data_IF_306753864829
#
_entry.id   IF_306753864829
#
_cell.length_a   1.000
_cell.length_b   1.000
_cell.length_c   1.000
_cell.angle_alpha   90.00
_cell.angle_beta   90.00
_cell.angle_gamma   90.00
#
_symmetry.space_group_name_H-M   'P 1'
#
loop_
_entity.id
_entity.type
_entity.pdbx_description
1 polymer ?
#
# COMPACT_ATOMS: atom_id res chain seq x y z
N UNK A 1 5.15 -17.17 -0.63
CA UNK A 1 5.56 -16.77 1.17
C UNK A 1 4.84 -17.59 1.79
N UNK A 2 5.59 -18.76 1.86
CA UNK A 2 4.85 -20.55 2.59
C UNK A 2 4.82 -19.80 4.30
N UNK A 3 5.03 -19.20 4.61
CA UNK A 3 5.11 -18.48 6.32
C UNK A 3 4.24 -17.44 6.58
N UNK A 4 3.28 -17.21 5.54
CA UNK A 4 2.07 -16.33 5.66
C UNK A 4 0.54 -16.76 6.23
N UNK A 5 0.14 -16.59 7.18
CA UNK A 5 -1.23 -17.23 7.34
C UNK A 5 -2.29 -16.25 6.64
N UNK A 6 -2.97 -16.74 5.54
CA UNK A 6 -3.91 -16.26 5.10
C UNK A 6 -5.76 -16.65 5.64
N UNK A 7 -5.99 -15.64 5.75
CA UNK A 7 -7.55 -14.85 6.57
C UNK A 7 -8.44 -14.64 5.15
N UNK A 8 -9.37 -15.55 4.65
CA UNK A 8 -10.62 -14.98 4.03
C UNK A 8 -11.71 -14.34 4.93
N UNK A 9 -12.14 -13.63 5.36
CA UNK A 9 -13.07 -12.97 5.32
C UNK A 9 -14.46 -12.50 4.73
N UNK A 10 -15.93 -13.08 4.80
CA UNK A 10 -16.49 -12.67 4.10
C UNK A 10 -17.77 -11.63 4.38
N UNK A 11 -17.37 -10.80 5.81
CA UNK A 11 -18.00 -9.68 6.38
C UNK A 11 -17.24 -8.81 6.49
N UNK A 12 -17.34 -8.17 5.53
CA UNK A 12 -15.78 -6.49 5.84
C UNK A 12 -16.29 -6.44 7.21
N UNK A 13 -17.11 -6.42 8.09
CA UNK A 13 -17.13 -5.33 9.35
C UNK A 13 -16.53 -5.75 10.19
N UNK A 14 -16.04 -7.22 10.26
CA UNK A 14 -15.82 -8.28 11.00
C UNK A 14 -14.00 -8.31 11.05
N UNK A 15 -12.88 -7.77 9.60
CA UNK A 15 -12.10 -7.05 9.87
C UNK A 15 -11.54 -6.07 10.79
N UNK A 16 -12.77 -5.03 10.63
CA UNK A 16 -12.48 -3.91 12.34
C UNK A 16 -12.37 -4.48 13.22
N UNK A 17 -12.87 -5.93 13.68
CA UNK A 17 -12.86 -6.60 14.93
C UNK A 17 -11.59 -7.51 15.17
N UNK A 18 -10.95 -7.38 14.21
CA UNK A 18 -9.33 -8.32 13.99
C UNK A 18 -8.45 -7.69 14.61
N UNK A 19 -7.84 -8.74 15.82
CA UNK A 19 -6.81 -8.13 16.54
C UNK A 19 -5.56 -9.39 16.02
N UNK A 20 -4.59 -8.62 16.13
CA UNK A 20 -3.00 -9.77 15.57
C UNK A 20 -1.95 -8.70 16.47
N UNK A 21 -1.42 -9.51 17.13
CA UNK A 21 -0.07 -9.09 17.56
C UNK A 21 1.37 -9.37 16.76
N UNK A 22 0.99 -9.65 15.70
CA UNK A 22 2.19 -9.80 14.28
C UNK A 22 1.79 -8.67 13.39
N UNK A 23 2.67 -8.88 12.66
CA UNK A 23 2.09 -7.67 10.89
C UNK A 23 1.18 -8.23 10.48
N UNK A 24 0.10 -7.67 10.20
CA UNK A 24 -1.00 -7.80 9.63
C UNK A 24 -0.84 -7.27 7.97
N UNK A 25 -1.47 -7.54 7.21
CA UNK A 25 -1.86 -7.28 5.50
C UNK A 25 -3.29 -7.37 5.79
N UNK A 26 -4.39 -6.00 5.53
CA UNK A 26 -5.59 -6.38 5.05
C UNK A 26 -5.84 -5.67 4.18
N UNK A 27 -6.26 -6.49 3.09
CA UNK A 27 -6.78 -5.89 1.70
C UNK A 27 -8.17 -5.58 1.72
N UNK A 28 -8.78 -4.82 1.29
CA UNK A 28 -9.65 -4.19 0.75
C UNK A 28 -10.16 -4.57 -0.83
N UNK A 29 -11.35 -4.72 -1.12
CA UNK A 29 -11.97 -3.83 -2.51
C UNK A 29 -12.85 -2.36 -2.19
N UNK A 30 -13.14 -1.91 -3.59
CA UNK A 30 -13.49 -0.69 -3.03
C UNK A 30 -15.28 -0.28 -2.56
N UNK A 31 -15.43 -1.60 -1.85
CA UNK A 31 -17.15 -1.87 -1.16
C UNK A 31 -16.58 -2.27 -0.12
N UNK A 32 -15.74 -3.09 0.84
CA UNK A 32 -15.20 -3.54 2.28
C UNK A 32 -15.04 -2.16 2.34
N UNK A 33 -13.77 -1.44 1.82
CA UNK A 33 -12.81 -0.44 2.49
C UNK A 33 -14.30 0.48 3.06
N UNK A 34 -14.99 1.03 2.28
CA UNK A 34 -15.56 2.04 2.47
C UNK A 34 -16.48 1.57 3.98
N UNK A 35 -16.55 0.24 4.02
CA UNK A 35 -18.06 -0.03 5.78
C UNK A 35 -17.09 -0.68 6.95
N UNK A 36 -15.33 -0.71 6.23
CA UNK A 36 -14.92 -0.60 7.87
C UNK A 36 -14.12 0.55 8.66
N UNK A 37 -14.06 0.17 9.67
CA UNK A 37 -13.29 0.83 11.12
C UNK A 37 -11.64 1.20 10.76
N UNK A 38 -11.07 1.45 9.91
CA UNK A 38 -9.39 1.10 9.55
C UNK A 38 -8.80 2.05 10.55
N UNK A 39 -9.78 3.10 11.65
CA UNK A 39 -8.85 3.55 12.81
C UNK A 39 -8.77 2.56 13.55
N UNK A 40 -9.80 1.75 14.30
CA UNK A 40 -10.03 1.10 15.01
C UNK A 40 -8.76 -0.32 14.51
N UNK A 41 -8.72 -0.75 13.15
CA UNK A 41 -7.80 -1.70 12.82
C UNK A 41 -6.22 -1.26 13.20
N UNK A 42 -5.87 0.10 12.64
CA UNK A 42 -4.64 0.34 13.08
C UNK A 42 -4.65 0.77 14.69
N UNK A 43 -5.27 1.06 15.73
CA UNK A 43 -5.39 0.96 17.16
C UNK A 43 -5.02 -0.69 17.82
N UNK A 44 -5.55 -1.39 17.01
CA UNK A 44 -6.08 -3.23 17.86
C UNK A 44 -4.75 -3.56 17.18
N UNK A 45 -4.20 -3.10 16.31
CA UNK A 45 -2.93 -3.49 15.08
C UNK A 45 -1.95 -3.04 14.79
N UNK A 46 -1.05 -2.87 15.59
CA UNK A 46 0.67 -1.93 15.35
C UNK A 46 1.02 -1.68 14.43
N UNK A 47 1.07 -2.77 13.98
CA UNK A 47 1.62 -3.08 12.31
C UNK A 47 0.97 -3.73 11.64
N UNK A 48 -0.14 -3.13 11.27
CA UNK A 48 -0.95 -3.32 10.22
C UNK A 48 -1.10 -2.15 8.99
N UNK A 49 -1.20 -3.30 7.85
CA UNK A 49 -1.06 -2.00 6.68
C UNK A 49 -2.21 -2.26 5.86
N UNK A 50 -3.15 -1.49 5.42
CA UNK A 50 -4.45 -1.40 4.77
C UNK A 50 -4.13 -1.28 3.31
N UNK A 51 -4.70 -1.88 2.58
CA UNK A 51 -3.97 -2.17 0.72
C UNK A 51 -5.82 -2.01 0.33
N UNK A 52 -5.91 -1.10 -0.51
CA UNK A 52 -7.02 -0.90 -1.46
C UNK A 52 -6.70 -1.43 -2.75
N UNK A 53 -7.83 -2.92 -3.21
CA UNK A 53 -7.45 -3.09 -4.91
C UNK A 53 -8.89 -2.63 -5.36
N UNK A 54 -8.36 -1.37 -6.33
CA UNK A 54 -9.25 -1.18 -7.14
C UNK A 54 -9.79 -1.94 -8.05
N UNK A 55 -11.32 -1.34 -8.71
CA UNK A 55 -11.19 -2.12 -10.00
C UNK A 55 -12.13 -0.62 -11.12
N UNK A 56 -11.91 0.28 -10.34
CA UNK A 56 -12.47 1.52 -10.96
C UNK A 56 -11.50 2.35 -11.32
N UNK A 57 -11.68 2.39 -12.69
CA UNK A 57 -10.64 3.05 -13.92
C UNK A 57 -10.31 4.30 -13.06
N UNK A 58 -11.44 5.11 -12.90
CA UNK A 58 -11.36 6.71 -12.22
C UNK A 58 -9.81 6.78 -11.26
N UNK A 59 -10.25 5.48 -10.21
CA UNK A 59 -9.01 5.48 -8.99
C UNK A 59 -7.75 5.28 -9.66
N UNK A 60 -7.61 4.26 -10.62
CA UNK A 60 -6.92 3.30 -11.58
C UNK A 60 -6.05 4.27 -12.14
N UNK A 61 -6.32 5.57 -12.48
CA UNK A 61 -5.67 6.57 -13.73
C UNK A 61 -5.89 7.89 -13.47
N UNK A 62 -6.15 8.52 -12.22
CA UNK A 62 -6.36 9.82 -11.16
C UNK A 62 -5.22 9.64 -9.83
N UNK A 63 -5.17 11.10 -9.95
CA UNK A 63 -3.75 11.45 -9.03
C UNK A 63 -4.44 11.21 -7.80
N UNK A 64 -3.96 10.75 -6.64
CA UNK A 64 -4.32 10.81 -5.21
C UNK A 64 -5.64 11.31 -4.47
N UNK A 65 -5.06 12.25 -5.11
CA UNK A 65 -5.73 13.42 -4.18
C UNK A 65 -7.26 13.66 -4.91
N UNK A 66 -7.03 13.63 -6.16
CA UNK A 66 -7.95 13.45 -7.27
C UNK A 66 -9.17 12.24 -7.07
N UNK A 67 -8.81 11.03 -6.53
CA UNK A 67 -9.16 9.92 -6.43
C UNK A 67 -10.14 9.74 -5.37
N UNK A 68 -9.09 10.35 -3.85
CA UNK A 68 -9.64 11.45 -2.82
C UNK A 68 -10.88 11.95 -2.81
N UNK A 69 -10.91 13.14 -3.19
CA UNK A 69 -12.54 13.49 -3.49
C UNK A 69 -13.12 13.26 -4.06
N UNK A 70 -13.46 12.33 -4.79
CA UNK A 70 -14.22 11.37 -5.27
C UNK A 70 -14.74 10.39 -4.70
N UNK A 71 -14.07 9.75 -4.41
CA UNK A 71 -14.07 8.38 -3.35
C UNK A 71 -13.51 8.63 -1.95
N UNK A 72 -13.49 9.33 -1.20
CA UNK A 72 -13.24 9.76 0.03
C UNK A 72 -12.38 8.21 0.78
N UNK A 73 -13.24 7.21 0.58
CA UNK A 73 -12.57 6.04 1.62
C UNK A 73 -11.14 5.53 1.07
N UNK A 74 -10.95 6.10 -0.27
CA UNK A 74 -9.74 5.92 -0.84
C UNK A 74 -8.21 6.68 0.43
N UNK A 75 -8.91 7.37 1.00
CA UNK A 75 -7.78 8.08 2.36
C UNK A 75 -7.52 6.95 3.09
N UNK A 76 -8.27 5.85 3.43
CA UNK A 76 -7.96 5.24 4.32
C UNK A 76 -7.07 3.66 3.93
N UNK A 77 -6.91 4.16 2.94
CA UNK A 77 -5.67 2.98 2.54
C UNK A 77 -4.24 3.57 2.99
N UNK A 78 -2.93 2.42 2.82
CA UNK A 78 -1.80 2.96 3.14
C UNK A 78 -1.19 2.91 1.88
N UNK A 79 -1.54 1.85 0.63
CA UNK A 79 -1.04 1.51 -0.70
C UNK A 79 -2.48 1.20 -1.48
N UNK A 80 -2.51 1.65 -2.93
CA UNK A 80 -3.52 1.79 -3.59
C UNK A 80 -2.84 0.77 -5.04
N UNK A 81 -3.54 -0.46 -5.06
CA UNK A 81 -3.42 -0.94 -6.31
C UNK A 81 -4.80 -1.45 -7.11
N UNK A 82 -3.96 -1.33 -8.51
CA UNK A 82 -5.45 -1.63 -9.73
C UNK A 82 -5.35 -3.27 -9.69
N UNK A 83 -6.82 -3.28 -9.71
CA UNK A 83 -7.37 -4.70 -10.14
C UNK A 83 -8.52 -4.87 -11.01
N UNK A 84 -8.25 -5.80 -12.13
CA UNK A 84 -9.10 -6.26 -13.22
C UNK A 84 -8.97 -7.70 -13.51
N UNK A 85 -10.26 -8.38 -14.12
CA UNK A 85 -10.28 -9.22 -14.28
C UNK A 85 -9.61 -9.92 -15.50
N UNK A 86 -8.96 -8.83 -16.24
CA UNK A 86 -7.91 -8.93 -17.55
C UNK A 86 -6.62 -9.08 -16.83
N UNK A 87 -6.19 -7.66 -17.22
CA UNK A 87 -4.63 -7.32 -17.15
C UNK A 87 -4.51 -7.68 -16.40
N UNK A 88 -4.97 -7.24 -15.06
CA UNK A 88 -4.77 -7.35 -13.63
C UNK A 88 -5.59 -8.42 -12.38
N UNK A 89 -5.54 -9.63 -12.67
CA UNK A 89 -5.83 -10.91 -11.89
C UNK A 89 -5.49 -10.14 -10.42
N UNK A 90 -6.29 -10.48 -9.62
CA UNK A 90 -6.25 -10.54 -7.89
C UNK A 90 -4.47 -11.13 -7.70
N UNK A 91 -5.19 -12.66 -8.27
CA UNK A 91 -4.12 -13.87 -8.05
C UNK A 91 -2.67 -13.69 -7.92
N UNK A 92 -2.33 -12.23 -9.51
CA UNK A 92 -1.01 -12.34 -10.17
C UNK A 92 -0.25 -11.17 -9.05
N UNK A 93 -1.24 -10.05 -8.45
CA UNK A 93 -0.85 -9.01 -7.65
C UNK A 93 -0.38 -9.46 -6.08
N UNK A 94 -1.69 -10.14 -5.54
CA UNK A 94 -1.80 -10.43 -4.26
C UNK A 94 -0.50 -10.57 -3.46
N UNK A 95 0.71 -11.10 -3.89
CA UNK A 95 1.73 -11.73 -3.17
C UNK A 95 2.77 -9.96 -3.72
N UNK A 96 3.10 -9.70 -4.83
CA UNK A 96 3.45 -7.95 -4.48
C UNK A 96 3.24 -7.12 -3.63
N UNK A 97 1.96 -7.32 -3.62
CA UNK A 97 1.21 -6.20 -2.59
C UNK A 97 1.35 -5.88 -1.30
N UNK A 98 0.91 -7.48 -0.96
CA UNK A 98 1.48 -7.59 0.70
C UNK A 98 3.23 -7.65 0.78
N UNK A 99 4.11 -8.11 -0.04
CA UNK A 99 5.07 -7.48 -0.08
C UNK A 99 5.44 -6.00 -0.04
N UNK A 100 4.72 -5.34 -0.76
CA UNK A 100 5.27 -3.86 -0.43
C UNK A 100 4.41 -3.25 0.47
N UNK A 101 3.45 -3.72 1.11
CA UNK A 101 2.93 -3.57 2.72
C UNK A 101 4.09 -4.24 3.58
N UNK A 102 4.67 -5.45 3.11
CA UNK A 102 5.89 -5.82 4.29
C UNK A 102 7.38 -4.72 4.73
N UNK A 103 7.58 -4.21 2.99
CA UNK A 103 8.60 -3.31 2.51
C UNK A 103 8.24 -1.86 3.34
N UNK A 104 7.01 -1.54 3.33
CA UNK A 104 6.24 -0.50 4.13
C UNK A 104 6.64 0.02 5.51
N UNK A 105 6.06 -1.59 6.03
CA UNK A 105 6.68 -1.75 7.62
C UNK A 105 7.74 -1.52 7.81
N UNK A 106 9.18 -2.70 7.43
CA UNK A 106 10.18 -2.67 7.36
C UNK A 106 10.83 -1.36 7.18
N UNK A 107 10.53 -0.27 6.51
CA UNK A 107 11.16 0.65 6.31
C UNK A 107 11.06 1.93 6.73
N UNK A 108 9.55 2.02 7.44
CA UNK A 108 9.17 2.74 8.82
C UNK A 108 9.65 2.25 10.10
N UNK A 109 9.79 1.33 10.61
CA UNK A 109 10.53 0.31 11.82
C UNK A 109 12.04 0.66 12.14
N UNK A 110 12.49 0.29 10.46
CA UNK A 110 14.11 0.09 10.40
C UNK A 110 15.17 0.97 9.86
N UNK A 111 14.16 2.48 9.30
CA UNK A 111 14.78 3.60 8.80
C UNK A 111 16.48 3.74 9.08
N UNK A 112 17.07 3.48 10.14
CA UNK A 112 18.40 3.42 10.44
C UNK A 112 19.34 2.28 9.71
N UNK A 113 18.79 1.42 9.33
CA UNK A 113 19.56 0.11 8.81
C UNK A 113 20.04 0.65 7.39
N UNK A 114 21.05 0.56 6.74
CA UNK A 114 21.87 0.52 5.79
C UNK A 114 21.27 -0.48 4.30
N UNK A 115 20.23 -0.05 4.10
CA UNK A 115 19.51 -1.24 2.73
C UNK A 115 19.42 -0.41 1.17
N UNK A 116 19.33 -1.08 0.41
CA UNK A 116 18.57 -0.38 -0.59
C UNK A 116 17.24 -0.42 -0.99
N UNK A 117 17.13 0.84 -1.39
CA UNK A 117 15.53 1.40 -1.05
C UNK A 117 15.36 1.71 -2.50
N UNK A 118 14.63 0.74 -3.29
CA UNK A 118 13.96 1.43 -4.60
C UNK A 118 12.71 2.28 -4.37
N UNK A 119 13.07 3.98 -5.12
CA UNK A 119 11.91 4.57 -4.77
C UNK A 119 10.65 4.25 -6.12
N UNK A 120 9.52 4.61 -5.97
CA UNK A 120 8.34 4.24 -6.82
C UNK A 120 7.87 5.42 -6.67
N UNK A 121 7.63 6.79 -7.83
CA UNK A 121 6.96 7.54 -7.09
C UNK A 121 5.35 7.40 -8.33
N UNK A 122 4.04 7.00 -7.70
CA UNK A 122 2.86 6.52 -7.88
C UNK A 122 2.51 7.82 -8.23
N UNK A 123 1.76 8.55 -9.39
CA UNK A 123 0.88 9.21 -10.05
C UNK A 123 -0.36 8.40 -10.41
N UNK A 124 -0.25 6.95 -11.05
CA UNK A 124 -1.09 6.41 -11.86
C UNK A 124 -0.91 5.01 -10.93
N UNK A 125 -1.93 4.59 -10.33
CA UNK A 125 -1.97 3.10 -9.77
C UNK A 125 -1.78 1.44 -10.88
N UNK A 126 -2.49 1.67 -11.91
CA UNK A 126 -2.55 1.15 -13.42
C UNK A 126 -1.28 0.43 -13.54
N UNK A 127 0.17 1.61 -13.30
CA UNK A 127 1.28 1.02 -14.13
C UNK A 127 1.88 0.30 -13.13
N UNK A 128 2.09 0.58 -11.94
CA UNK A 128 3.09 -0.86 -10.76
C UNK A 128 2.26 -1.68 -10.49
N UNK A 129 1.31 -1.82 -10.91
CA UNK A 129 0.11 -2.61 -10.36
C UNK A 129 0.93 -3.75 -11.67
N UNK A 130 1.20 -3.40 -12.57
CA UNK A 130 2.01 -4.61 -13.59
C UNK A 130 3.33 -4.69 -13.41
N UNK A 131 3.72 -4.15 -13.05
CA UNK A 131 5.84 -3.76 -13.35
C UNK A 131 5.82 -4.21 -11.08
N UNK A 132 5.24 -3.91 -10.22
CA UNK A 132 5.64 -4.72 -8.69
C UNK A 132 6.30 -5.96 -8.65
N UNK A 133 5.47 -6.89 -9.44
CA UNK A 133 5.74 -8.27 -9.59
C UNK A 133 6.87 -8.77 -10.50
N UNK A 134 7.46 -8.17 -11.13
CA UNK A 134 8.12 -7.81 -12.11
C UNK A 134 9.34 -7.49 -11.58
N UNK A 135 9.54 -6.11 -11.05
CA UNK A 135 10.34 -5.70 -10.25
C UNK A 135 10.98 -6.62 -8.92
N UNK A 136 9.78 -7.16 -8.15
CA UNK A 136 10.06 -8.28 -7.11
C UNK A 136 10.61 -9.52 -7.54
N UNK A 137 10.86 -9.75 -9.24
CA UNK A 137 11.53 -10.68 -9.59
C UNK A 137 13.12 -10.42 -9.43
N UNK A 138 13.51 -9.02 -9.63
CA UNK A 138 14.36 -8.73 -10.27
C UNK A 138 15.44 -8.20 -9.27
N UNK A 139 14.72 -8.00 -8.25
CA UNK A 139 15.60 -7.62 -6.77
C UNK A 139 15.49 -8.44 -5.86
N UNK A 140 14.95 -9.14 -6.22
CA UNK A 140 14.52 -10.66 -4.95
C UNK A 140 14.64 -10.04 -3.59
N UNK A 141 15.03 -10.67 -2.50
CA UNK A 141 14.91 -10.03 -1.10
C UNK A 141 16.01 -9.35 -0.79
N UNK A 142 16.89 -8.65 -1.79
CA UNK A 142 17.50 -7.26 -1.78
C UNK A 142 17.56 -6.42 -1.29
N UNK A 143 16.23 -5.66 -1.75
CA UNK A 143 16.38 -4.17 -1.28
C UNK A 143 14.51 -4.10 -0.86
N UNK A 144 14.59 -3.08 -0.41
CA UNK A 144 12.77 -2.67 0.06
C UNK A 144 12.52 -1.47 -0.95
N UNK A 145 10.76 -1.73 -1.60
CA UNK A 145 10.35 -0.96 -2.51
C UNK A 145 9.70 0.11 -1.63
N UNK A 146 9.71 1.42 -1.46
CA UNK A 146 9.21 2.35 -1.46
C UNK A 146 8.04 3.13 -2.13
N UNK A 147 7.02 3.39 -2.04
CA UNK A 147 5.89 3.66 -2.92
C UNK A 147 5.86 5.49 -2.26
N UNK A 148 5.64 6.38 -3.56
CA UNK A 148 5.27 7.21 -2.70
C UNK A 148 4.00 8.18 -3.65
N UNK A 149 3.60 8.80 -3.08
CA UNK A 149 1.86 8.96 -3.62
C UNK A 149 1.79 10.70 -4.47
N UNK A 150 2.63 11.39 -3.63
CA UNK A 150 2.61 12.61 -3.62
C UNK A 150 4.08 13.19 -3.51
N UNK A 151 4.56 14.49 -4.64
CA UNK A 151 5.72 15.13 -4.34
C UNK A 151 6.21 15.18 -2.94
N UNK A 152 5.19 15.40 -1.86
CA UNK A 152 5.65 15.73 -0.52
C UNK A 152 5.93 14.89 0.18
N UNK A 153 5.21 13.27 -0.35
CA UNK A 153 5.82 12.47 0.39
C UNK A 153 7.20 11.64 0.25
N UNK A 154 7.42 12.31 -1.25
CA UNK A 154 8.56 11.46 -2.07
C UNK A 154 9.79 12.62 -1.22
N UNK A 155 9.28 14.05 -0.86
CA UNK A 155 10.23 14.94 -0.24
C UNK A 155 10.62 14.15 1.19
N UNK A 156 9.46 13.69 1.76
CA UNK A 156 9.43 13.61 3.12
C UNK A 156 9.99 12.57 3.67
N UNK A 157 10.27 11.53 2.38
CA UNK A 157 11.36 10.34 2.21
C UNK A 157 12.78 10.38 1.83
N UNK A 158 12.88 11.07 0.98
CA UNK A 158 14.16 11.78 0.64
C UNK A 158 15.45 12.45 1.85
N UNK A 159 14.35 13.36 2.12
CA UNK A 159 14.99 14.37 2.95
C UNK A 159 14.43 14.62 4.32
N UNK A 160 13.14 14.42 4.63
CA UNK A 160 12.87 14.22 5.96
C UNK A 160 12.07 15.78 6.00
N UNK A 161 11.35 16.13 4.91
CA UNK A 161 10.88 17.59 5.01
C UNK A 161 9.45 18.04 3.83
N UNK A 162 8.55 18.42 4.10
CA UNK A 162 7.61 18.90 3.28
C UNK A 162 7.72 19.56 1.88
N UNK A 163 8.69 20.51 1.78
CA UNK A 163 8.63 21.71 0.58
C UNK A 163 10.05 21.45 0.55
N UNK A 164 10.37 21.56 -0.53
CA UNK A 164 11.84 22.07 -1.68
C UNK A 164 12.50 22.73 -1.20
N UNK A 165 12.13 24.18 -0.79
CA UNK A 165 12.60 25.16 0.10
C UNK A 165 13.58 24.57 1.40
N UNK A 166 12.90 23.52 1.74
CA UNK A 166 13.69 23.12 2.92
C UNK A 166 14.69 21.96 2.96
N UNK A 167 15.19 21.61 1.97
CA UNK A 167 15.49 21.27 1.46
C UNK A 167 17.47 22.05 1.19
N UNK A 168 18.37 22.10 2.14
CA UNK A 168 19.07 23.07 2.73
C UNK A 168 18.99 24.35 2.89
N UNK A 169 18.60 25.14 3.27
CA UNK A 169 18.04 26.19 3.87
C UNK A 169 19.11 27.03 3.46
#
# INVERSE_FOLDING_TARGET
MPWIKIRLMNDPLSASNYESKRATVFIFDDTALTLVDTDKIRRDNQDAVIILFSSLDFIQSSPPETAQQKYTYTSKADLVFAVSKGEFSPDNIISAAVRAAEDLINIKKYSKAKRYIFLIVDDEPRWFSQFLPVLYNIIGQRADVKITRTYEETLQFLFGVDKESKINP
#
